data_IF_391660318442
#
_entry.id   IF_391660318442
#
_cell.length_a   1.000
_cell.length_b   1.000
_cell.length_c   1.000
_cell.angle_alpha   90.00
_cell.angle_beta   90.00
_cell.angle_gamma   90.00
#
_symmetry.space_group_name_H-M   'P 1'
#
loop_
_entity.id
_entity.type
_entity.pdbx_description
1 polymer ?
#
# COMPACT_ATOMS: atom_id res chain seq x y z
N UNK A 1 27.38 -80.58 -12.10
CA UNK A 1 27.50 -80.50 -13.51
C UNK A 1 25.98 -79.39 -13.32
N UNK A 2 25.82 -78.07 -13.31
CA UNK A 2 26.70 -76.93 -13.80
C UNK A 2 26.53 -75.90 -13.34
N UNK A 3 27.21 -74.81 -12.39
CA UNK A 3 27.49 -73.33 -12.39
C UNK A 3 26.37 -72.90 -13.52
N UNK A 4 26.02 -71.59 -12.72
CA UNK A 4 26.32 -69.78 -13.26
C UNK A 4 25.01 -69.11 -13.08
N UNK A 5 25.58 -68.19 -12.33
CA UNK A 5 24.86 -66.83 -11.63
C UNK A 5 24.47 -65.70 -12.66
N UNK A 6 24.01 -65.17 -12.81
CA UNK A 6 23.64 -63.83 -13.70
C UNK A 6 22.28 -62.90 -13.37
N UNK A 7 22.28 -62.31 -12.05
CA UNK A 7 22.36 -60.77 -12.08
C UNK A 7 21.22 -59.92 -12.58
N UNK A 8 19.73 -59.54 -12.01
CA UNK A 8 19.64 -58.36 -11.91
C UNK A 8 18.52 -58.44 -13.25
N UNK A 9 17.03 -58.18 -13.37
CA UNK A 9 15.88 -57.98 -13.60
C UNK A 9 14.97 -57.55 -12.59
N UNK A 10 15.58 -56.56 -12.01
CA UNK A 10 14.71 -55.48 -11.66
C UNK A 10 13.78 -54.65 -12.24
N UNK A 11 12.24 -55.54 -12.43
CA UNK A 11 11.29 -54.57 -13.01
C UNK A 11 10.82 -53.89 -12.11
N UNK A 12 10.81 -52.59 -12.02
CA UNK A 12 10.16 -51.21 -11.98
C UNK A 12 9.68 -50.86 -12.41
N UNK A 13 8.31 -51.52 -12.50
CA UNK A 13 7.08 -51.19 -12.62
C UNK A 13 6.89 -49.75 -11.95
N UNK A 14 7.56 -48.59 -12.30
CA UNK A 14 7.17 -47.34 -11.80
C UNK A 14 5.19 -47.13 -12.17
N UNK A 15 5.01 -46.45 -11.29
CA UNK A 15 4.42 -45.17 -11.00
C UNK A 15 2.83 -45.16 -11.67
N UNK A 16 2.06 -44.59 -10.97
CA UNK A 16 0.48 -44.30 -11.66
C UNK A 16 -0.79 -45.01 -11.07
N UNK A 17 -0.96 -45.18 -9.57
CA UNK A 17 -1.91 -45.56 -9.28
C UNK A 17 -2.15 -44.39 -8.19
N UNK A 18 -2.97 -43.35 -8.14
CA UNK A 18 -3.38 -42.26 -6.84
C UNK A 18 -4.49 -43.45 -6.16
N UNK A 19 -3.70 -43.48 -4.86
CA UNK A 19 -4.94 -44.21 -3.71
C UNK A 19 -5.92 -43.16 -4.04
N UNK A 20 -7.07 -43.86 -4.48
CA UNK A 20 -8.62 -43.15 -4.59
C UNK A 20 -8.39 -42.47 -3.18
N UNK A 21 -8.38 -41.43 -2.96
CA UNK A 21 -8.91 -40.89 -1.71
C UNK A 21 -10.26 -40.45 -2.51
N UNK A 22 -11.19 -41.76 -1.91
CA UNK A 22 -12.43 -40.82 -1.45
C UNK A 22 -12.60 -39.96 -0.77
N UNK A 23 -12.17 -38.64 -1.28
CA UNK A 23 -12.24 -37.31 -0.18
C UNK A 23 -13.92 -37.95 0.27
N UNK A 24 -13.47 -37.92 1.36
CA UNK A 24 -14.89 -37.70 2.74
C UNK A 24 -15.12 -36.00 2.75
N UNK A 25 -15.69 -35.74 1.15
CA UNK A 25 -15.51 -34.54 1.66
C UNK A 25 -16.86 -34.08 2.89
N UNK A 26 -15.54 -33.28 3.72
CA UNK A 26 -16.19 -32.94 5.14
C UNK A 26 -17.29 -31.69 4.74
N UNK A 27 -18.28 -31.75 4.21
CA UNK A 27 -19.44 -30.55 3.76
C UNK A 27 -19.50 -29.56 5.20
N UNK A 28 -19.03 -28.46 5.20
CA UNK A 28 -18.73 -27.92 6.50
C UNK A 28 -20.32 -27.76 6.59
N UNK A 29 -20.76 -28.13 7.47
CA UNK A 29 -22.36 -27.67 7.70
C UNK A 29 -22.63 -26.13 7.74
N UNK A 30 -24.04 -25.83 6.92
CA UNK A 30 -23.74 -24.42 6.27
C UNK A 30 -23.92 -23.14 7.65
N UNK A 31 -24.33 -23.93 8.82
CA UNK A 31 -24.12 -22.93 10.37
C UNK A 31 -22.81 -22.49 10.82
N UNK A 32 -21.89 -23.86 10.86
CA UNK A 32 -20.71 -23.52 10.29
C UNK A 32 -19.45 -22.84 9.51
N UNK A 33 -19.97 -22.77 8.07
CA UNK A 33 -19.70 -21.89 7.08
C UNK A 33 -20.23 -20.51 7.42
N UNK A 34 -21.45 -20.23 7.80
CA UNK A 34 -21.88 -18.97 7.90
C UNK A 34 -20.82 -18.01 9.00
N UNK A 35 -20.81 -19.24 10.42
CA UNK A 35 -19.98 -18.56 11.30
C UNK A 35 -18.76 -18.26 10.43
N UNK A 36 -17.84 -18.93 9.89
CA UNK A 36 -16.70 -18.99 9.35
C UNK A 36 -16.89 -17.53 8.49
N UNK A 37 -17.52 -17.50 7.36
CA UNK A 37 -17.96 -16.33 6.79
C UNK A 37 -18.05 -14.94 7.86
N UNK A 38 -18.90 -15.02 8.73
CA UNK A 38 -18.69 -13.78 9.39
C UNK A 38 -17.02 -13.62 9.61
N UNK A 39 -16.89 -14.54 10.41
CA UNK A 39 -15.19 -14.22 11.15
C UNK A 39 -14.23 -13.93 10.22
N UNK A 40 -14.68 -14.09 9.02
CA UNK A 40 -13.85 -13.82 8.03
C UNK A 40 -14.04 -12.35 7.41
N UNK A 41 -15.68 -11.76 7.68
CA UNK A 41 -15.96 -10.51 6.91
C UNK A 41 -15.44 -9.49 8.66
N UNK A 42 -15.58 -10.03 10.08
CA UNK A 42 -15.35 -9.56 11.19
C UNK A 42 -13.23 -8.55 10.67
N UNK A 43 -12.73 -10.17 10.25
CA UNK A 43 -11.63 -9.25 10.01
C UNK A 43 -10.90 -8.65 9.22
N UNK A 44 -11.86 -8.70 7.70
CA UNK A 44 -11.62 -7.71 6.78
C UNK A 44 -11.84 -6.31 7.47
N UNK A 45 -13.08 -6.38 8.18
CA UNK A 45 -13.53 -4.99 8.49
C UNK A 45 -12.40 -4.40 9.35
N UNK A 46 -11.86 -5.67 9.96
CA UNK A 46 -10.71 -5.16 11.50
C UNK A 46 -9.95 -4.29 10.96
N UNK A 47 -9.21 -5.31 9.83
CA UNK A 47 -8.31 -4.94 8.88
C UNK A 47 -8.17 -3.41 8.46
N UNK A 48 -8.70 -3.51 7.51
CA UNK A 48 -9.51 -2.11 6.82
C UNK A 48 -9.65 -0.71 7.66
N UNK A 49 -10.30 -1.06 9.19
CA UNK A 49 -10.96 -0.09 10.17
C UNK A 49 -9.20 0.09 10.43
N UNK A 50 -8.56 -0.34 11.06
CA UNK A 50 -6.80 -0.27 11.52
C UNK A 50 -6.05 0.30 9.55
N UNK A 51 -6.24 0.43 8.81
CA UNK A 51 -5.61 0.51 7.81
C UNK A 51 -5.78 2.30 7.37
N UNK A 52 -7.34 2.01 7.84
CA UNK A 52 -7.95 3.99 7.87
C UNK A 52 -7.82 4.29 9.24
N UNK A 53 -7.84 3.98 10.66
CA UNK A 53 -7.50 5.00 11.45
C UNK A 53 -6.40 4.99 11.71
N UNK A 54 -5.19 4.00 11.78
CA UNK A 54 -3.56 3.94 11.88
C UNK A 54 -2.65 5.14 11.28
N UNK A 55 -2.29 6.07 11.73
CA UNK A 55 -1.83 7.26 10.77
C UNK A 55 -0.02 6.61 10.26
N UNK A 56 0.48 5.96 11.50
CA UNK A 56 1.48 5.26 11.19
C UNK A 56 1.62 4.06 10.26
N UNK A 57 0.97 3.69 9.93
CA UNK A 57 0.53 2.26 9.41
C UNK A 57 0.35 2.95 7.81
N UNK A 58 -0.82 4.03 7.68
CA UNK A 58 -0.84 4.44 6.42
C UNK A 58 0.69 4.96 6.02
N UNK A 59 1.26 5.67 7.19
CA UNK A 59 2.73 6.75 6.75
C UNK A 59 3.95 5.35 6.30
N UNK A 60 4.18 4.28 6.99
CA UNK A 60 4.87 3.24 6.32
C UNK A 60 4.06 2.42 5.08
N UNK A 61 3.19 2.51 4.63
CA UNK A 61 2.52 2.16 3.51
C UNK A 61 2.96 3.08 1.93
N UNK A 62 2.42 4.65 2.25
CA UNK A 62 3.17 5.50 1.39
C UNK A 62 4.27 5.58 1.69
N UNK A 63 5.35 5.46 2.52
CA UNK A 63 6.61 5.28 1.89
C UNK A 63 6.86 4.12 1.49
N UNK A 64 6.50 2.77 1.37
CA UNK A 64 6.95 2.18 0.85
C UNK A 64 6.01 1.96 -0.98
N UNK A 65 4.70 2.58 -0.76
CA UNK A 65 4.47 3.00 -2.13
C UNK A 65 5.17 4.62 -3.54
N UNK A 66 5.79 5.14 -2.36
CA UNK A 66 6.70 6.86 -3.17
C UNK A 66 5.31 7.51 -3.25
N UNK A 67 4.18 7.17 -2.39
CA UNK A 67 3.28 8.41 -2.62
C UNK A 67 3.50 9.30 -1.69
N UNK A 68 4.02 9.54 -0.83
CA UNK A 68 4.68 10.17 0.17
C UNK A 68 4.44 11.59 -0.78
N UNK A 69 3.62 12.95 -0.14
CA UNK A 69 3.75 14.12 -1.13
C UNK A 69 4.89 14.89 -0.54
N UNK A 70 5.59 14.51 -1.17
CA UNK A 70 7.15 15.17 -1.46
C UNK A 70 6.63 17.31 -1.28
N UNK A 71 6.82 17.32 0.17
CA UNK A 71 6.18 19.47 0.32
C UNK A 71 7.75 19.86 0.64
N UNK A 72 7.82 21.37 -0.25
CA UNK A 72 8.67 21.49 -0.15
C UNK A 72 9.17 23.50 0.27
N UNK A 73 9.37 23.71 1.38
CA UNK A 73 9.18 24.72 2.11
C UNK A 73 9.76 25.65 1.33
N UNK A 74 8.81 27.31 1.05
CA UNK A 74 9.24 28.51 0.28
C UNK A 74 8.92 29.33 0.74
N UNK A 75 9.53 30.23 0.88
CA UNK A 75 9.55 31.68 1.03
C UNK A 75 9.17 33.32 0.41
N UNK A 76 8.56 33.18 0.64
CA UNK A 76 7.57 34.13 -0.08
C UNK A 76 7.44 35.74 0.29
N UNK A 77 7.61 36.92 -0.23
CA UNK A 77 8.16 38.16 0.14
C UNK A 77 7.89 38.80 -1.27
N UNK A 78 6.97 40.24 -1.06
CA UNK A 78 7.00 41.38 -1.73
C UNK A 78 7.97 42.05 -1.68
N UNK A 79 8.92 43.02 -2.35
CA UNK A 79 9.23 43.86 -2.80
C UNK A 79 8.85 45.66 -2.53
N UNK A 80 9.64 46.09 -2.86
CA UNK A 80 9.34 48.13 -2.57
C UNK A 80 8.34 48.39 -3.75
N UNK A 81 8.55 47.16 -4.97
CA UNK A 81 7.83 47.87 -6.14
C UNK A 81 5.88 47.39 -5.96
N UNK A 82 5.96 46.47 -5.08
CA UNK A 82 4.86 45.37 -4.77
C UNK A 82 5.09 44.57 -5.68
N UNK A 83 6.28 44.00 -6.28
CA UNK A 83 6.42 42.82 -7.03
C UNK A 83 6.55 41.21 -5.94
N UNK A 84 6.26 40.21 -6.66
CA UNK A 84 5.97 38.92 -5.20
C UNK A 84 6.88 37.88 -5.84
N UNK A 85 8.04 37.79 -5.49
CA UNK A 85 9.39 36.52 -5.10
C UNK A 85 8.87 35.35 -4.77
N UNK A 86 9.08 34.31 -4.70
CA UNK A 86 9.59 33.07 -4.03
C UNK A 86 10.63 32.72 -4.11
N UNK A 87 11.20 32.29 -3.37
CA UNK A 87 12.49 31.41 -3.04
C UNK A 87 12.98 30.66 -2.22
N UNK A 88 13.52 29.40 -2.35
CA UNK A 88 13.96 28.26 -1.60
C UNK A 88 14.32 28.82 -0.11
N UNK A 89 16.02 29.88 -0.40
CA UNK A 89 16.13 30.39 0.78
C UNK A 89 15.57 32.13 1.73
N UNK A 90 15.43 32.21 2.56
CA UNK A 90 14.57 33.09 3.56
C UNK A 90 15.77 33.96 2.62
N UNK A 91 14.69 35.38 2.56
CA UNK A 91 15.66 36.51 2.12
C UNK A 91 15.87 37.50 3.86
N UNK A 92 16.90 37.85 3.35
CA UNK A 92 18.02 38.23 4.78
C UNK A 92 16.97 39.77 5.43
N UNK A 93 17.08 40.52 4.00
CA UNK A 93 16.43 41.85 4.73
C UNK A 93 15.21 42.44 4.67
N UNK A 94 14.28 41.54 4.43
CA UNK A 94 12.89 41.63 4.00
C UNK A 94 12.32 40.83 4.70
N UNK A 95 10.78 41.16 5.21
CA UNK A 95 9.90 40.26 5.59
C UNK A 95 9.40 39.28 4.86
N UNK A 96 9.38 38.40 5.49
CA UNK A 96 8.95 36.83 3.94
C UNK A 96 7.58 36.30 5.12
N UNK A 97 7.33 35.68 4.16
CA UNK A 97 5.95 35.10 4.90
C UNK A 97 6.50 32.85 4.38
N UNK A 98 6.42 32.08 5.34
CA UNK A 98 6.93 30.74 4.97
C UNK A 98 5.62 29.91 4.09
N UNK A 99 5.83 29.10 3.34
CA UNK A 99 4.61 28.67 3.23
C UNK A 99 5.24 27.23 2.09
N UNK A 100 4.22 26.34 2.51
CA UNK A 100 4.76 25.02 2.39
C UNK A 100 3.98 24.92 0.90
N UNK A 101 4.69 23.89 -0.16
CA UNK A 101 4.04 23.59 -1.34
C UNK A 101 4.21 22.03 -1.28
N UNK A 102 3.20 21.91 -1.63
CA UNK A 102 2.73 20.16 -1.83
C UNK A 102 3.01 20.04 -3.52
N UNK A 103 3.63 18.75 -3.82
CA UNK A 103 4.00 18.59 -5.24
C UNK A 103 3.06 18.27 -6.21
N UNK A 104 2.37 17.58 -5.02
CA UNK A 104 0.76 17.32 -6.28
C UNK A 104 -0.39 17.72 -5.93
N UNK A 105 -0.27 19.00 -5.06
CA UNK A 105 -1.42 19.96 -5.54
C UNK A 105 -1.09 21.34 -6.22
N UNK A 106 -2.04 21.49 -7.21
CA UNK A 106 -1.65 22.70 -8.06
C UNK A 106 -2.08 23.94 -7.56
N UNK A 107 -1.93 24.37 -6.59
CA UNK A 107 -2.75 25.45 -5.63
C UNK A 107 -2.61 26.67 -6.63
N UNK A 108 -4.16 27.14 -7.00
CA UNK A 108 -4.55 27.86 -7.79
C UNK A 108 -4.61 29.11 -6.53
N UNK A 109 -3.96 30.39 -6.54
CA UNK A 109 -4.45 31.05 -5.68
C UNK A 109 -5.72 31.70 -5.65
N UNK A 110 -6.71 32.08 -4.86
CA UNK A 110 -7.98 32.12 -4.78
C UNK A 110 -7.80 34.44 -5.38
N UNK A 111 -8.51 34.54 -6.47
CA UNK A 111 -8.16 35.83 -6.21
C UNK A 111 -8.78 37.11 -5.27
N UNK A 112 -8.52 38.03 -5.28
CA UNK A 112 -8.68 38.88 -3.86
C UNK A 112 -10.34 39.25 -4.74
N UNK A 113 -11.46 38.82 -3.45
CA UNK A 113 -12.31 39.26 -3.28
C UNK A 113 -12.54 40.98 -4.01
N UNK A 114 -13.24 41.45 -5.11
CA UNK A 114 -13.25 42.84 -5.31
C UNK A 114 -14.39 43.13 -4.20
N UNK A 115 -14.46 44.14 -3.48
CA UNK A 115 -15.38 44.40 -2.70
C UNK A 115 -15.78 45.34 -3.60
N UNK A 116 -17.11 45.01 -3.74
CA UNK A 116 -18.41 45.54 -4.30
C UNK A 116 -18.70 46.76 -3.78
N UNK A 117 -17.88 47.73 -4.09
CA UNK A 117 -18.39 49.14 -3.91
C UNK A 117 -19.99 49.36 -3.74
#
# INVERSE_FOLDING_TARGET
MKIWTFHRVVFIWNLLMPAETCGAGTAVPSDMLKKILWAVVILIVGAAAIAYFDRDFRNQVLEMTGQLPTSTKVYKWQDNKGIWHVSNTPPRDKPYKEQEYLHNTNVIPSLPAREAE
#
